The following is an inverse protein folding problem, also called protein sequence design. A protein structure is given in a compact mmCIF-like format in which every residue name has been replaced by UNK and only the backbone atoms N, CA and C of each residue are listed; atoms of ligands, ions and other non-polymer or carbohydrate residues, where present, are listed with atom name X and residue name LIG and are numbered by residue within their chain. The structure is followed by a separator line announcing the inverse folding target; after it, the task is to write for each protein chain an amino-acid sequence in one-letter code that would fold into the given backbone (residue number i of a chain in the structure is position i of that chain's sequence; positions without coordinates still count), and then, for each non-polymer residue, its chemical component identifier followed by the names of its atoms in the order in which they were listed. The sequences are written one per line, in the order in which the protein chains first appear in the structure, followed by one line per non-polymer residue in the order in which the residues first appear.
data_IF_118134803960
#
_entry.id   IF_118134803960
#
_cell.length_a   1.000
_cell.length_b   1.000
_cell.length_c   1.000
_cell.angle_alpha   90.00
_cell.angle_beta   90.00
_cell.angle_gamma   90.00
#
_symmetry.space_group_name_H-M   'P 1'
#
loop_
_entity.id
_entity.type
_entity.pdbx_description
1 polymer ?
#
# COMPACT_ATOMS: atom_id res chain seq x y z
N UNK A 1 2.33 -15.27 -51.11
CA UNK A 1 2.77 -15.75 -49.85
C UNK A 1 3.95 -14.57 -49.56
N UNK A 2 4.11 -13.85 -48.59
CA UNK A 2 4.73 -13.16 -47.97
C UNK A 2 4.57 -13.30 -46.26
N UNK A 3 5.55 -14.34 -45.68
CA UNK A 3 5.65 -14.38 -44.41
C UNK A 3 6.21 -13.34 -43.47
N UNK A 4 5.89 -12.96 -42.46
CA UNK A 4 5.95 -11.54 -41.69
C UNK A 4 6.95 -12.14 -40.43
N UNK A 5 8.05 -12.25 -40.58
CA UNK A 5 9.31 -12.60 -39.15
C UNK A 5 8.46 -11.45 -37.74
N UNK A 6 7.88 -12.48 -37.15
CA UNK A 6 7.44 -11.95 -35.25
C UNK A 6 9.00 -11.57 -34.61
N UNK A 7 9.55 -10.63 -34.67
CA UNK A 7 10.58 -10.34 -34.00
C UNK A 7 10.96 -10.47 -32.69
N UNK A 8 11.09 -11.49 -32.14
CA UNK A 8 11.58 -11.81 -30.69
C UNK A 8 12.44 -10.86 -30.18
N UNK A 9 11.63 -10.04 -29.14
CA UNK A 9 12.76 -9.53 -28.11
C UNK A 9 13.52 -10.14 -27.14
N UNK A 10 14.82 -10.30 -27.48
CA UNK A 10 15.78 -10.48 -26.45
C UNK A 10 15.53 -9.88 -25.26
N UNK A 11 15.17 -10.83 -24.01
CA UNK A 11 14.93 -9.87 -22.86
C UNK A 11 16.62 -10.55 -22.25
N UNK A 12 16.76 -8.85 -22.19
CA UNK A 12 18.50 -8.89 -21.36
C UNK A 12 18.84 -8.86 -20.55
N UNK A 13 19.85 -8.96 -19.87
CA UNK A 13 20.42 -9.57 -18.89
C UNK A 13 20.08 -9.15 -17.65
N UNK A 14 19.13 -10.02 -16.31
CA UNK A 14 18.88 -8.77 -14.73
C UNK A 14 19.29 -8.03 -14.46
N UNK A 15 20.67 -7.94 -14.70
CA UNK A 15 21.33 -6.50 -14.20
C UNK A 15 21.11 -5.34 -14.92
N UNK A 16 21.15 -5.41 -16.46
CA UNK A 16 20.87 -4.18 -17.44
C UNK A 16 19.45 -4.22 -17.26
N UNK A 17 18.53 -4.68 -17.17
CA UNK A 17 16.77 -4.36 -16.65
C UNK A 17 16.73 -3.62 -15.19
N UNK A 18 17.69 -3.50 -14.09
CA UNK A 18 17.36 -3.38 -12.80
C UNK A 18 17.93 -1.82 -13.04
N UNK A 19 19.36 -1.39 -13.87
CA UNK A 19 19.40 -0.31 -13.99
C UNK A 19 18.82 0.43 -14.96
N UNK A 20 18.28 0.41 -15.52
CA UNK A 20 17.07 1.06 -16.56
C UNK A 20 15.58 1.19 -15.66
N UNK A 21 15.14 0.56 -14.95
CA UNK A 21 13.46 0.96 -13.79
C UNK A 21 13.77 2.52 -13.49
N UNK A 22 14.90 2.29 -12.68
CA UNK A 22 15.63 3.61 -11.31
C UNK A 22 15.34 4.82 -12.61
N UNK A 23 16.38 4.65 -13.47
CA UNK A 23 16.57 5.66 -14.82
C UNK A 23 15.46 5.94 -15.14
N UNK A 24 14.39 5.03 -15.79
CA UNK A 24 12.92 5.44 -16.51
C UNK A 24 12.61 6.20 -15.36
N UNK A 25 11.58 5.92 -14.10
CA UNK A 25 11.21 6.28 -12.99
C UNK A 25 11.50 7.56 -13.04
N UNK A 26 12.67 7.78 -12.46
CA UNK A 26 13.64 8.98 -12.42
C UNK A 26 13.37 10.16 -13.70
N UNK A 27 13.78 9.96 -15.06
CA UNK A 27 13.48 10.76 -15.94
C UNK A 27 12.07 11.01 -16.11
N UNK A 28 10.84 10.37 -15.73
CA UNK A 28 9.79 10.97 -15.53
C UNK A 28 9.23 12.15 -14.76
N UNK A 29 10.49 12.80 -13.79
CA UNK A 29 10.56 13.37 -12.56
C UNK A 29 11.42 14.62 -13.11
N UNK A 30 10.72 15.69 -13.17
CA UNK A 30 11.63 17.21 -14.19
C UNK A 30 12.26 17.68 -12.62
N UNK A 31 11.59 17.55 -11.60
CA UNK A 31 12.06 17.60 -10.40
C UNK A 31 11.94 17.08 -9.00
N UNK A 32 13.21 16.30 -9.10
CA UNK A 32 13.16 14.97 -7.82
C UNK A 32 14.25 15.76 -7.10
N UNK A 33 13.30 15.59 -5.53
CA UNK A 33 13.89 16.11 -4.60
C UNK A 33 15.24 15.00 -4.36
N UNK A 34 16.23 15.62 -4.51
CA UNK A 34 17.90 15.47 -3.94
C UNK A 34 17.63 14.63 -2.25
N UNK A 35 18.35 13.56 -2.17
CA UNK A 35 17.53 12.54 -0.67
C UNK A 35 16.32 12.12 -0.42
N UNK A 36 15.04 12.35 -1.43
CA UNK A 36 14.39 11.92 -1.19
C UNK A 36 14.48 10.26 -0.65
N UNK A 37 14.15 10.03 0.38
CA UNK A 37 13.75 8.47 1.22
C UNK A 37 12.62 8.27 1.97
N UNK A 38 11.19 8.46 1.44
CA UNK A 38 10.47 8.53 2.32
C UNK A 38 9.13 8.13 1.48
N UNK A 39 9.27 7.13 0.66
CA UNK A 39 8.32 6.16 -0.65
C UNK A 39 7.23 5.45 0.05
N UNK A 40 7.83 5.28 1.34
CA UNK A 40 6.80 4.64 2.65
C UNK A 40 5.39 5.92 3.15
N UNK A 41 6.54 7.20 3.45
CA UNK A 41 5.37 8.01 3.77
C UNK A 41 4.79 8.88 2.33
N UNK A 42 4.99 9.25 1.48
CA UNK A 42 4.59 10.08 0.38
C UNK A 42 5.91 9.98 -0.73
N UNK A 43 5.46 9.32 -1.60
CA UNK A 43 6.65 9.41 -2.79
C UNK A 43 6.44 10.52 -3.56
N UNK A 44 7.46 10.40 -5.06
CA UNK A 44 7.58 11.46 -5.30
C UNK A 44 6.53 11.80 -6.51
N UNK A 45 5.84 11.85 -7.08
CA UNK A 45 4.68 11.99 -8.04
C UNK A 45 5.07 12.16 -9.50
N UNK A 46 5.23 11.26 -10.79
CA UNK A 46 5.76 12.01 -11.93
C UNK A 46 4.58 13.24 -12.43
N UNK A 47 5.61 13.41 -13.48
CA UNK A 47 5.55 14.99 -14.21
C UNK A 47 3.64 14.59 -14.65
N UNK A 48 3.81 13.48 -15.29
CA UNK A 48 2.91 12.65 -16.18
C UNK A 48 1.59 12.67 -15.16
N UNK A 49 1.68 12.79 -13.60
CA UNK A 49 0.73 12.79 -12.70
C UNK A 49 0.20 13.71 -12.31
N UNK A 50 1.16 15.09 -11.96
CA UNK A 50 0.69 16.15 -12.28
C UNK A 50 -0.10 16.93 -13.44
N UNK A 51 0.15 16.51 -14.77
CA UNK A 51 -0.26 17.06 -15.81
C UNK A 51 -1.78 16.66 -15.85
N UNK A 52 -1.94 15.05 -15.44
CA UNK A 52 -3.28 15.04 -15.44
C UNK A 52 -4.48 15.48 -14.47
N UNK A 53 -3.41 15.42 -13.15
CA UNK A 53 -4.31 16.53 -11.96
C UNK A 53 -4.65 18.43 -12.75
N UNK A 54 -3.62 19.23 -13.31
CA UNK A 54 -3.67 20.02 -14.24
C UNK A 54 -4.99 20.28 -15.09
N UNK A 55 -5.04 19.13 -16.21
CA UNK A 55 -5.40 19.06 -17.43
C UNK A 55 -6.89 18.81 -16.50
N UNK A 56 -7.25 18.08 -15.51
CA UNK A 56 -8.71 17.78 -14.98
C UNK A 56 -9.46 19.04 -14.52
N UNK A 57 -8.51 19.66 -13.96
CA UNK A 57 -8.99 20.92 -13.03
C UNK A 57 -9.43 22.45 -13.98
N UNK A 58 -8.41 21.59 -14.68
CA UNK A 58 -8.93 22.97 -16.14
C UNK A 58 -10.07 22.69 -17.14
N UNK A 59 -10.69 21.12 -16.93
CA UNK A 59 -11.60 20.84 -17.48
C UNK A 59 -12.92 20.96 -16.64
N UNK A 60 -12.89 21.12 -15.53
CA UNK A 60 -13.93 20.82 -14.45
C UNK A 60 -13.95 23.09 -14.47
N UNK A 61 -13.36 23.55 -15.11
CA UNK A 61 -13.22 25.03 -14.99
C UNK A 61 -14.28 25.88 -15.95
N UNK A 62 -13.69 24.58 -16.93
CA UNK A 62 -14.59 24.68 -18.93
C UNK A 62 -15.60 24.14 -18.84
N UNK A 63 -15.90 22.86 -18.13
CA UNK A 63 -17.23 22.44 -18.96
C UNK A 63 -18.34 22.57 -17.36
N UNK A 64 -17.73 22.40 -16.19
CA UNK A 64 -18.41 22.47 -14.92
C UNK A 64 -18.19 21.06 -14.29
N UNK A 65 -18.18 20.85 -13.10
CA UNK A 65 -17.39 20.08 -12.29
C UNK A 65 -17.91 18.68 -12.60
N UNK A 66 -19.27 18.46 -12.45
CA UNK A 66 -20.00 17.37 -13.05
C UNK A 66 -20.21 16.82 -14.06
N UNK A 67 -19.58 17.81 -15.46
CA UNK A 67 -19.74 17.33 -16.78
C UNK A 67 -18.37 16.70 -16.90
N UNK A 68 -16.89 17.06 -16.45
CA UNK A 68 -15.57 16.47 -16.32
C UNK A 68 -15.29 15.62 -15.44
N UNK A 69 -16.11 14.16 -16.08
CA UNK A 69 -15.70 13.06 -15.60
C UNK A 69 -14.53 12.44 -16.14
N UNK A 70 -13.50 11.98 -15.48
CA UNK A 70 -12.28 11.28 -16.37
C UNK A 70 -12.48 10.51 -16.56
N UNK A 71 -11.97 9.48 -18.08
CA UNK A 71 -12.08 7.72 -18.21
C UNK A 71 -10.95 7.23 -17.02
N UNK A 72 -11.72 6.61 -16.51
CA UNK A 72 -10.33 5.64 -15.47
C UNK A 72 -11.34 4.53 -15.71
N UNK A 73 -11.17 4.09 -17.06
CA UNK A 73 -11.61 2.71 -17.52
C UNK A 73 -10.08 1.80 -17.43
N UNK A 74 -8.83 2.30 -18.05
CA UNK A 74 -7.89 1.68 -18.12
C UNK A 74 -7.21 1.33 -16.56
N UNK A 75 -7.14 2.69 -15.79
CA UNK A 75 -6.67 2.73 -15.03
C UNK A 75 -7.59 1.80 -13.69
N UNK A 76 -8.58 1.85 -13.99
CA UNK A 76 -8.88 0.89 -13.05
C UNK A 76 -8.70 -0.86 -13.29
N UNK A 77 -8.46 -1.34 -14.78
CA UNK A 77 -8.00 -2.27 -15.57
C UNK A 77 -6.56 -2.86 -14.67
N UNK A 78 -5.79 -1.55 -15.35
CA UNK A 78 -5.00 -1.63 -14.62
C UNK A 78 -4.01 -1.86 -13.27
N UNK A 79 -4.84 -1.07 -12.47
CA UNK A 79 -4.93 -1.41 -10.85
C UNK A 79 -5.71 -2.79 -10.54
N UNK A 80 -6.95 -3.10 -10.69
CA UNK A 80 -7.30 -4.32 -11.00
C UNK A 80 -6.17 -5.70 -10.98
N UNK A 81 -5.88 -5.82 -12.46
CA UNK A 81 -4.58 -6.32 -12.65
C UNK A 81 -3.46 -7.16 -11.74
N UNK A 82 -3.00 -5.63 -11.03
CA UNK A 82 -2.20 -6.25 -9.88
C UNK A 82 -2.37 -6.99 -8.59
N UNK A 83 -3.82 -7.36 -8.50
CA UNK A 83 -4.20 -8.51 -7.59
C UNK A 83 -5.09 -9.47 -8.31
N UNK A 84 -4.85 -9.55 -9.74
CA UNK A 84 -5.68 -10.67 -10.12
C UNK A 84 -7.23 -10.12 -10.46
N UNK A 85 -7.66 -8.98 -10.29
CA UNK A 85 -9.19 -8.78 -10.02
C UNK A 85 -9.66 -8.30 -11.55
N UNK A 86 -10.84 -7.94 -11.50
CA UNK A 86 -11.45 -7.04 -12.44
C UNK A 86 -11.99 -5.76 -12.33
N UNK A 87 -12.08 -4.50 -13.13
CA UNK A 87 -12.05 -3.31 -13.53
C UNK A 87 -13.38 -2.45 -12.53
N UNK A 88 -14.34 -3.94 -12.16
CA UNK A 88 -15.37 -3.42 -11.60
C UNK A 88 -15.39 -3.69 -9.86
N UNK A 89 -14.43 -4.58 -9.87
CA UNK A 89 -14.10 -4.49 -8.44
C UNK A 89 -13.18 -3.82 -7.55
N UNK A 90 -13.03 -2.03 -8.28
CA UNK A 90 -12.38 -1.51 -7.88
C UNK A 90 -13.31 -0.46 -7.61
N UNK A 91 -12.89 0.38 -6.49
CA UNK A 91 -13.46 1.52 -5.69
C UNK A 91 -12.47 2.72 -5.53
N UNK A 92 -12.46 4.11 -5.89
CA UNK A 92 -11.83 4.72 -5.31
C UNK A 92 -12.28 6.10 -4.59
N UNK A 93 -11.80 6.30 -3.69
CA UNK A 93 -12.14 6.45 -1.98
C UNK A 93 -11.39 7.21 -1.45
N UNK A 94 -11.12 8.59 -0.67
CA UNK A 94 -9.92 9.71 -0.29
C UNK A 94 -8.87 8.84 0.18
N UNK A 95 -8.78 7.80 0.72
CA UNK A 95 -7.00 7.44 1.42
C UNK A 95 -7.18 5.76 1.68
N UNK A 96 -6.52 4.95 1.46
CA UNK A 96 -6.59 3.72 2.51
C UNK A 96 -7.03 3.31 3.96
N UNK A 97 -7.11 4.46 4.54
CA UNK A 97 -7.76 4.23 5.75
C UNK A 97 -9.23 4.81 5.68
N UNK A 98 -9.74 5.48 5.11
CA UNK A 98 -11.29 5.69 4.37
C UNK A 98 -12.05 4.79 4.00
N UNK A 99 -10.73 4.41 2.80
CA UNK A 99 -11.23 2.47 2.47
C UNK A 99 -12.02 1.29 3.55
N UNK A 100 -10.60 1.44 4.23
CA UNK A 100 -10.85 0.45 5.31
C UNK A 100 -11.75 0.68 6.11
N UNK A 101 -12.06 2.09 6.52
CA UNK A 101 -13.19 2.11 7.11
C UNK A 101 -14.95 1.85 6.38
N UNK A 102 -14.88 2.32 4.99
CA UNK A 102 -15.98 2.31 4.26
C UNK A 102 -15.93 0.46 4.38
N UNK A 103 -15.48 -0.52 3.91
CA UNK A 103 -15.22 -2.16 4.29
C UNK A 103 -16.12 -2.36 5.22
N UNK A 104 -15.07 -2.19 5.85
CA UNK A 104 -15.33 -2.96 7.70
C UNK A 104 -16.65 -1.81 8.70
N UNK A 105 -16.68 -1.05 8.26
CA UNK A 105 -17.92 -0.11 8.75
C UNK A 105 -18.88 -1.18 8.09
N UNK A 106 -19.21 -1.04 6.91
CA UNK A 106 -20.80 -1.76 6.08
C UNK A 106 -20.56 -3.22 6.53
N UNK A 107 -19.23 -3.98 7.04
CA UNK A 107 -19.21 -5.32 6.79
C UNK A 107 -20.13 -5.81 7.84
N UNK A 108 -21.15 -7.19 6.87
CA UNK A 108 -22.80 -7.22 8.53
C UNK A 108 -22.05 -8.93 8.96
N UNK A 109 -21.74 -8.64 9.83
CA UNK A 109 -21.04 -9.40 10.76
C UNK A 109 -21.92 -9.96 12.28
N UNK A 110 -22.71 -10.88 12.76
CA UNK A 110 -23.20 -10.89 13.90
C UNK A 110 -22.29 -10.66 15.03
N UNK A 111 -23.09 -10.15 16.10
CA UNK A 111 -22.43 -10.12 17.61
C UNK A 111 -21.92 -11.87 18.29
N UNK A 112 -20.80 -11.30 18.66
CA UNK A 112 -19.58 -12.58 19.18
C UNK A 112 -18.82 -13.37 17.55
N UNK A 113 -18.99 -12.76 16.46
CA UNK A 113 -18.37 -13.01 15.64
C UNK A 113 -16.59 -12.53 15.93
N UNK A 114 -15.60 -13.28 15.52
CA UNK A 114 -14.26 -13.44 16.00
C UNK A 114 -13.63 -13.05 14.56
N UNK A 115 -12.70 -12.03 14.79
CA UNK A 115 -12.14 -10.96 13.79
C UNK A 115 -10.61 -11.06 13.99
N UNK A 116 -9.63 -12.05 13.50
CA UNK A 116 -8.94 -12.32 13.67
C UNK A 116 -7.44 -10.99 12.70
N UNK A 117 -6.59 -10.56 13.41
CA UNK A 117 -5.68 -9.60 12.89
C UNK A 117 -4.09 -10.16 13.72
N UNK A 118 -3.12 -9.09 13.09
CA UNK A 118 -1.72 -8.94 13.41
C UNK A 118 -1.62 -7.97 14.89
N UNK A 119 -0.84 -8.39 15.47
CA UNK A 119 -0.79 -6.96 16.35
C UNK A 119 0.27 -6.15 15.93
N UNK A 120 0.84 -6.50 14.45
CA UNK A 120 1.62 -5.31 13.83
C UNK A 120 0.49 -4.60 13.08
N UNK A 121 -0.41 -4.68 13.32
CA UNK A 121 -1.44 -4.02 12.50
C UNK A 121 -1.37 -2.36 12.64
N UNK A 122 -1.42 -1.23 11.54
CA UNK A 122 -1.26 -0.35 11.34
C UNK A 122 -2.35 0.84 12.83
N UNK A 123 -1.81 1.28 13.52
CA UNK A 123 -2.46 2.29 14.28
C UNK A 123 -3.94 2.76 14.10
N UNK A 124 -4.69 2.88 13.02
CA UNK A 124 -5.56 3.65 13.03
C UNK A 124 -6.49 2.25 12.25
N UNK A 125 -6.18 1.63 11.62
CA UNK A 125 -6.36 -0.26 11.61
C UNK A 125 -7.16 -1.20 12.92
N UNK A 126 -6.09 -0.58 13.68
CA UNK A 126 -6.64 -1.04 15.30
C UNK A 126 -7.49 -0.70 15.63
N UNK A 127 -7.50 0.88 15.77
CA UNK A 127 -8.37 2.25 16.35
C UNK A 127 -10.08 1.41 15.97
N UNK A 128 -10.03 1.22 14.77
CA UNK A 128 -10.44 1.38 13.86
C UNK A 128 -11.00 -0.24 14.40
N UNK A 129 -11.17 -1.45 14.41
CA UNK A 129 -11.68 -2.70 14.77
C UNK A 129 -12.03 -2.55 16.24
N UNK A 130 -11.17 -1.77 16.82
CA UNK A 130 -11.78 -1.79 18.25
C UNK A 130 -12.58 -1.30 18.78
N UNK A 131 -12.91 -0.63 17.72
CA UNK A 131 -14.29 0.68 17.78
C UNK A 131 -15.74 -0.43 17.27
N UNK A 132 -15.24 -0.93 15.84
CA UNK A 132 -16.13 -2.09 15.64
C UNK A 132 -16.55 -3.33 16.67
N UNK A 133 -15.57 -3.40 16.56
CA UNK A 133 -15.88 -4.86 18.00
C UNK A 133 -16.72 -4.37 19.22
N UNK A 134 -16.49 -3.35 19.84
CA UNK A 134 -17.55 -2.34 20.64
C UNK A 134 -18.82 -2.13 20.02
N UNK A 135 -19.06 -1.55 18.77
CA UNK A 135 -20.12 -1.61 19.15
C UNK A 135 -21.02 -2.75 18.43
N UNK A 136 -20.26 -3.64 17.37
CA UNK A 136 -21.18 -4.97 16.97
C UNK A 136 -20.98 -5.98 17.87
N UNK A 137 -20.43 -5.94 19.30
CA UNK A 137 -19.94 -6.82 20.02
C UNK A 137 -19.15 -7.98 19.54
N UNK A 138 -18.51 -7.55 18.64
CA UNK A 138 -17.49 -8.23 18.19
C UNK A 138 -16.61 -9.19 18.59
N UNK A 139 -15.47 -9.91 18.80
CA UNK A 139 -14.35 -10.29 19.40
C UNK A 139 -12.82 -10.79 18.19
N UNK A 140 -12.04 -9.70 18.56
CA UNK A 140 -10.91 -9.20 18.86
C UNK A 140 -10.01 -10.75 19.01
N UNK A 141 -9.28 -11.21 17.35
CA UNK A 141 -8.17 -12.24 18.05
C UNK A 141 -6.79 -12.33 17.08
N UNK A 142 -5.77 -12.13 18.19
CA UNK A 142 -4.58 -11.76 17.83
C UNK A 142 -4.06 -13.13 17.12
N UNK A 143 -3.39 -12.59 15.69
CA UNK A 143 -3.19 -13.97 15.17
C UNK A 143 -1.05 -14.29 15.59
N UNK A 144 -0.66 -15.84 16.03
CA UNK A 144 0.66 -15.76 16.24
C UNK A 144 0.79 -15.37 15.50
N UNK A 145 2.67 -14.38 16.07
CA UNK A 145 3.53 -14.18 14.98
C UNK A 145 4.68 -14.63 15.59
N UNK A 146 5.74 -15.29 14.01
CA UNK A 146 7.45 -15.10 14.62
C UNK A 146 8.03 -14.09 15.01
N UNK A 147 8.83 -14.86 15.80
CA UNK A 147 10.34 -13.54 16.20
C UNK A 147 10.78 -12.56 15.04
N UNK A 148 10.31 -12.46 13.85
CA UNK A 148 10.66 -11.73 12.56
C UNK A 148 9.03 -10.81 12.34
N UNK A 149 8.08 -11.33 13.48
CA UNK A 149 6.53 -10.30 13.06
C UNK A 149 5.94 -11.14 11.85
N UNK A 150 6.18 -12.17 11.24
CA UNK A 150 5.36 -13.02 10.55
C UNK A 150 4.62 -14.28 10.81
N UNK A 151 3.17 -13.90 10.35
CA UNK A 151 1.69 -14.43 11.00
C UNK A 151 2.64 -15.86 10.51
N UNK A 152 2.28 -16.63 11.52
CA UNK A 152 2.61 -18.08 11.37
C UNK A 152 1.11 -18.79 11.15
N UNK A 153 1.34 -19.35 9.80
CA UNK A 153 0.73 -19.93 9.17
C UNK A 153 -0.02 -21.50 9.57
N UNK A 154 0.67 -22.21 10.88
CA UNK A 154 -0.13 -23.06 11.51
C UNK A 154 -0.98 -22.45 12.57
N UNK A 155 -0.48 -21.38 13.58
CA UNK A 155 -1.44 -20.82 14.46
C UNK A 155 -2.53 -20.36 13.52
N UNK A 156 -2.37 -19.78 12.43
CA UNK A 156 -3.80 -18.65 11.39
C UNK A 156 -4.69 -20.28 11.25
N UNK A 157 -4.03 -21.65 10.83
CA UNK A 157 -4.89 -22.54 10.70
C UNK A 157 -5.35 -23.25 11.79
N UNK A 158 -4.72 -23.15 13.29
CA UNK A 158 -5.23 -23.48 14.34
C UNK A 158 -6.20 -22.43 14.98
N UNK A 159 -6.16 -21.12 14.52
CA UNK A 159 -7.57 -20.01 14.52
C UNK A 159 -8.82 -20.25 13.81
N UNK A 160 -7.93 -20.38 12.72
CA UNK A 160 -9.49 -20.81 11.56
C UNK A 160 -10.35 -21.77 12.17
N UNK A 161 -9.55 -23.07 12.74
CA UNK A 161 -10.09 -24.15 12.87
C UNK A 161 -11.12 -23.93 14.37
N UNK A 162 -10.30 -22.74 15.15
CA UNK A 162 -10.89 -22.39 16.22
C UNK A 162 -12.90 -21.31 16.16
N UNK A 163 -12.82 -21.07 15.08
CA UNK A 163 -13.29 -20.60 14.44
C UNK A 163 -13.37 -19.08 14.40
N UNK A 164 -12.63 -18.27 13.01
CA UNK A 164 -12.50 -16.84 12.62
C UNK A 164 -13.88 -16.67 11.77
N UNK A 165 -14.16 -15.60 11.97
CA UNK A 165 -15.63 -15.06 10.98
C UNK A 165 -14.19 -14.12 9.72
N UNK A 166 -13.75 -13.38 10.12
CA UNK A 166 -12.99 -12.50 9.05
C UNK A 166 -11.54 -12.69 9.48
N UNK A 167 -10.18 -12.50 8.58
CA UNK A 167 -8.97 -11.66 9.08
C UNK A 167 -8.76 -10.59 8.17
N UNK A 168 -8.33 -9.69 8.64
CA UNK A 168 -7.46 -8.79 8.58
C UNK A 168 -6.21 -8.37 8.79
N UNK A 169 -5.51 -8.71 7.64
CA UNK A 169 -4.20 -8.38 8.03
C UNK A 169 -3.07 -6.86 7.05
N UNK A 170 -1.75 -6.42 7.36
CA UNK A 170 -1.41 -6.10 6.46
C UNK A 170 -0.59 -6.95 6.09
N UNK A 171 -0.45 -6.79 4.58
CA UNK A 171 0.92 -7.28 3.35
C UNK A 171 2.54 -6.41 3.89
N UNK A 172 2.50 -5.73 4.04
CA UNK A 172 3.79 -5.38 4.79
C UNK A 172 3.04 -3.91 6.28
N UNK A 173 3.76 -4.20 7.09
CA UNK A 173 3.47 -3.14 8.15
C UNK A 173 4.28 -1.90 8.27
N UNK A 174 3.20 -0.74 8.47
CA UNK A 174 3.84 0.40 8.22
C UNK A 174 5.29 0.98 9.19
N UNK A 175 5.80 -0.05 9.66
CA UNK A 175 7.00 0.10 10.89
C UNK A 175 7.60 -0.86 10.87
N UNK A 176 7.37 -1.80 9.89
CA UNK A 176 8.36 -2.82 9.76
C UNK A 176 8.64 -3.54 8.04
N UNK A 177 9.92 -3.41 7.51
CA UNK A 177 9.73 -3.83 6.13
C UNK A 177 9.70 -5.73 5.84
N UNK A 178 9.08 -5.83 6.65
CA UNK A 178 8.65 -7.43 6.71
C UNK A 178 7.49 -7.93 5.91
N UNK A 179 7.48 -8.72 4.64
CA UNK A 179 6.80 -9.14 3.67
C UNK A 179 5.88 -10.06 4.19
N UNK A 180 4.61 -10.21 4.66
CA UNK A 180 4.10 -11.49 5.21
C UNK A 180 3.64 -12.63 4.57
N UNK A 181 3.56 -13.54 4.44
CA UNK A 181 3.63 -14.91 3.29
C UNK A 181 1.75 -15.32 2.93
N UNK A 182 1.44 -14.13 2.41
CA UNK A 182 -0.34 -13.27 2.26
C UNK A 182 -0.25 -14.72 1.00
N UNK A 183 0.43 -15.22 0.18
CA UNK A 183 0.03 -16.10 -0.84
C UNK A 183 -1.02 -17.42 0.03
N UNK A 184 -0.22 -18.00 1.20
CA UNK A 184 -0.41 -18.64 1.89
C UNK A 184 -1.54 -18.92 2.53
N UNK A 185 -1.33 -17.48 4.00
CA UNK A 185 -2.59 -17.09 3.92
C UNK A 185 -3.70 -17.07 4.05
N UNK A 186 -3.65 -16.75 2.71
CA UNK A 186 -4.92 -16.07 1.73
C UNK A 186 -5.30 -17.77 1.22
N UNK A 187 -4.05 -18.60 0.70
CA UNK A 187 -5.06 -20.48 0.98
C UNK A 187 -5.83 -21.03 1.75
N UNK A 188 -4.80 -20.70 3.26
CA UNK A 188 -5.73 -20.87 4.48
C UNK A 188 -7.09 -20.61 4.30
N UNK A 189 -7.52 -19.04 4.48
CA UNK A 189 -8.48 -18.42 4.88
C UNK A 189 -9.61 -18.81 3.58
N UNK A 190 -9.52 -19.15 2.26
CA UNK A 190 -10.26 -20.02 1.64
C UNK A 190 -10.58 -20.88 1.58
N UNK A 191 -9.37 -21.96 2.14
CA UNK A 191 -10.03 -23.36 2.57
C UNK A 191 -10.75 -23.79 3.32
N UNK A 192 -10.86 -22.95 4.38
CA UNK A 192 -11.85 -22.49 5.94
C UNK A 192 -13.40 -21.74 5.22
N UNK A 193 -13.20 -20.71 4.16
CA UNK A 193 -14.64 -20.45 3.95
C UNK A 193 -14.74 -18.85 4.64
N UNK A 194 -13.37 -18.41 5.20
CA UNK A 194 -13.19 -17.13 6.01
C UNK A 194 -12.47 -15.97 4.90
N UNK A 195 -13.00 -14.72 4.80
CA UNK A 195 -12.65 -13.99 4.48
C UNK A 195 -11.29 -13.40 5.15
N UNK A 196 -10.33 -13.02 3.91
CA UNK A 196 -9.47 -11.68 3.93
C UNK A 196 -9.54 -10.81 3.64
N UNK A 197 -9.06 -9.64 4.71
CA UNK A 197 -8.63 -8.64 4.30
C UNK A 197 -7.57 -7.79 4.14
N UNK A 198 -6.98 -7.33 3.00
CA UNK A 198 -5.42 -7.43 3.24
C UNK A 198 -5.15 -5.69 2.89
N UNK A 199 -4.74 -5.24 3.94
CA UNK A 199 -4.21 -3.86 3.71
C UNK A 199 -2.79 -3.86 2.85
N UNK A 200 -2.81 -3.44 1.27
CA UNK A 200 -1.99 -3.37 0.95
C UNK A 200 -0.93 -1.85 0.56
N UNK A 201 -1.53 -1.03 1.26
CA UNK A 201 -0.86 -0.04 1.36
C UNK A 201 0.81 0.45 0.94
N UNK A 202 1.35 -0.45 1.71
CA UNK A 202 2.67 -0.43 1.54
C UNK A 202 3.41 -1.66 0.65
N UNK A 203 2.60 -2.15 0.00
CA UNK A 203 2.86 -3.41 -0.76
C UNK A 203 2.23 -3.39 -2.18
N UNK A 204 1.52 -2.96 -2.47
CA UNK A 204 1.14 -2.52 -4.28
C UNK A 204 1.74 -1.62 -4.84
N UNK A 205 2.39 -1.85 -5.90
CA UNK A 205 3.26 -1.21 -6.53
C UNK A 205 5.07 -1.07 -5.95
N UNK A 206 5.08 -2.08 -4.75
CA UNK A 206 6.56 -2.37 -4.19
C UNK A 206 7.01 -3.33 -3.93
N UNK A 207 6.20 -5.25 -4.00
CA UNK A 207 6.07 -6.35 -3.92
C UNK A 207 4.61 -6.90 -4.47
N UNK A 208 5.28 -8.03 -4.73
CA UNK A 208 4.15 -8.82 -6.00
C UNK A 208 2.89 -8.66 -4.62
N UNK A 209 1.62 -8.81 -5.04
CA UNK A 209 0.63 -9.33 -4.12
C UNK A 209 -0.50 -10.31 -4.90
N UNK A 210 -0.15 -10.50 -6.74
CA UNK A 210 -0.77 -11.84 -6.77
C UNK A 210 -0.98 -13.33 -6.09
N UNK A 211 -1.65 -13.73 -6.03
CA UNK A 211 -2.35 -15.08 -5.62
C UNK A 211 -2.42 -14.61 -3.63
N UNK A 212 -2.35 -14.57 -3.39
CA UNK A 212 -2.62 -14.06 -1.59
C UNK A 212 -4.42 -14.03 -2.15
N UNK A 213 -5.18 -14.12 -3.10
CA UNK A 213 -6.49 -14.54 -2.54
C UNK A 213 -7.49 -13.93 -1.91
N UNK A 214 -7.48 -12.72 -1.32
CA UNK A 214 -8.34 -11.63 -0.64
C UNK A 214 -9.40 -11.55 -1.38
N UNK A 215 -10.63 -11.60 -0.16
CA UNK A 215 -12.04 -10.82 -0.67
C UNK A 215 -12.02 -9.52 -0.87
N UNK A 216 -10.88 -8.56 -0.04
CA UNK A 216 -10.71 -7.24 -0.58
C UNK A 216 -9.30 -6.82 -0.17
N UNK A 217 -8.93 -5.83 -1.21
CA UNK A 217 -7.70 -5.82 -0.97
C UNK A 217 -7.80 -3.80 -0.73
N UNK A 218 -6.71 -3.39 0.49
CA UNK A 218 -7.17 -1.27 1.05
C UNK A 218 -5.73 -1.25 0.71
N UNK A 219 -5.71 0.23 -0.33
CA UNK A 219 -4.54 0.84 -1.13
C UNK A 219 -4.83 2.14 -0.98
N UNK A 220 -3.48 2.82 -1.50
CA UNK A 220 -2.98 4.32 -1.08
C UNK A 220 -2.31 5.06 -2.20
N UNK A 221 -3.01 5.70 -2.92
CA UNK A 221 -2.09 6.54 -4.33
C UNK A 221 -0.43 6.68 -4.28
N UNK A 222 -0.19 7.18 -2.96
CA UNK A 222 0.65 8.28 -2.90
C UNK A 222 2.18 7.67 -2.33
N UNK A 223 1.87 6.49 -2.00
CA UNK A 223 3.54 5.45 -1.78
C UNK A 223 3.91 4.87 -3.05
N UNK A 224 4.00 3.71 -2.66
CA UNK A 224 4.64 3.30 -3.74
C UNK A 224 4.19 2.93 -5.04
N UNK A 225 2.93 3.31 -5.65
CA UNK A 225 2.81 4.04 -6.54
C UNK A 225 3.03 5.32 -7.23
N UNK A 226 3.64 6.26 -5.93
CA UNK A 226 3.77 6.99 -6.65
C UNK A 226 2.96 8.65 -7.18
N UNK A 227 1.46 8.05 -6.89
CA UNK A 227 0.29 8.90 -7.20
C UNK A 227 0.17 9.99 -6.20
N UNK A 228 -0.60 10.35 -6.11
CA UNK A 228 -1.10 12.03 -5.86
C UNK A 228 -1.56 11.46 -3.97
N UNK A 229 -2.01 12.69 -3.07
CA UNK A 229 -2.65 12.22 -1.86
C UNK A 229 -3.92 12.88 -2.48
N UNK A 230 -5.16 12.08 -1.34
CA UNK A 230 -6.43 12.36 -1.01
C UNK A 230 -6.91 11.57 -1.98
N UNK A 231 -6.29 10.02 -2.79
CA UNK A 231 -6.70 9.00 -3.09
C UNK A 231 -6.31 7.97 -2.50
N UNK A 232 -7.18 6.96 -2.46
CA UNK A 232 -7.37 5.50 -2.19
C UNK A 232 -8.03 4.74 -3.24
N UNK A 233 -7.82 3.82 -2.71
CA UNK A 233 -8.99 2.66 -3.35
C UNK A 233 -9.05 1.22 -2.41
N UNK A 234 -10.23 0.42 -3.03
CA UNK A 234 -10.93 -0.79 -2.63
C UNK A 234 -11.20 -1.45 -3.50
N UNK A 235 -10.10 -2.62 -3.62
CA UNK A 235 -10.58 -4.05 -4.36
C UNK A 235 -11.36 -4.80 -3.80
N UNK A 236 -12.35 -5.54 -4.64
CA UNK A 236 -13.31 -6.23 -4.07
C UNK A 236 -13.52 -7.89 -4.61
N UNK A 237 -12.66 -8.12 -5.34
CA UNK A 237 -12.60 -9.42 -6.25
C UNK A 237 -14.06 -10.41 -5.41
N UNK A 238 -13.98 -10.44 -3.83
CA UNK A 238 -14.81 -11.44 -3.02
C UNK A 238 -15.93 -10.83 -2.20
N UNK A 239 -16.84 -9.80 -3.30
CA UNK A 239 -17.47 -9.29 -2.98
C UNK A 239 -18.81 -10.04 -2.29
N UNK A 240 -19.37 -9.66 -1.48
CA UNK A 240 -20.55 -10.66 -0.78
C UNK A 240 -21.62 -9.98 -0.58
N UNK A 241 -22.81 -10.31 -0.86
CA UNK A 241 -24.10 -9.45 -0.35
C UNK A 241 -23.96 -9.12 1.63
N UNK A 242 -22.87 -9.44 2.35
CA UNK A 242 -22.25 -8.93 3.48
C UNK A 242 -21.38 -7.65 3.78
N UNK A 243 -21.40 -7.37 2.36
CA UNK A 243 -20.02 -6.34 2.15
C UNK A 243 -20.96 -5.50 1.41
N UNK A 244 -21.17 -3.90 2.06
CA UNK A 244 -21.83 -2.95 2.05
C UNK A 244 -21.10 -1.46 2.27
N UNK A 245 -21.64 -0.38 1.74
CA UNK A 245 -21.14 0.48 1.73
C UNK A 245 -21.88 1.12 3.42
N UNK A 246 -21.43 1.66 4.27
CA UNK A 246 -21.79 1.80 5.68
C UNK A 246 -22.85 3.24 5.62
N UNK A 247 -22.75 3.89 4.31
CA UNK A 247 -23.23 5.66 3.99
C UNK A 247 -23.57 5.19 2.30
N UNK A 248 -24.96 4.87 2.07
CA UNK A 248 -24.99 5.11 0.81
C UNK A 248 -25.27 6.56 0.07
N UNK A 249 -25.04 6.36 -1.19
CA UNK A 249 -24.36 7.36 -1.89
C UNK A 249 -25.27 7.14 -3.23
N UNK A 250 -26.12 8.39 -3.65
CA UNK A 250 -26.45 8.09 -5.31
C UNK A 250 -25.57 7.91 -6.12
N UNK A 251 -24.47 7.68 -6.01
CA UNK A 251 -23.79 6.77 -7.34
C UNK A 251 -23.31 5.34 -6.97
N UNK A 252 -23.37 5.36 -6.01
CA UNK A 252 -23.33 3.51 -5.02
C UNK A 252 -24.39 2.70 -5.13
N UNK A 253 -25.99 3.90 -4.96
CA UNK A 253 -26.85 2.81 -4.38
C UNK A 253 -28.25 3.46 -5.37
N UNK A 254 -28.75 2.75 -6.32
CA UNK A 254 -30.08 2.97 -6.43
C UNK A 254 -31.08 3.15 -5.53
N UNK A 255 -32.16 4.15 -5.90
CA UNK A 255 -33.27 4.05 -4.36
C UNK A 255 -34.65 4.57 -5.41
N UNK A 256 -35.56 3.84 -5.56
CA UNK A 256 -36.33 3.93 -6.77
C UNK A 256 -37.73 4.02 -5.75
N UNK A 257 -38.06 3.34 -4.83
CA UNK A 257 -39.08 3.51 -4.16
C UNK A 257 -38.47 4.20 -2.40
N UNK A 258 -38.88 5.05 -2.21
CA UNK A 258 -38.61 5.61 -0.89
C UNK A 258 -38.69 5.15 0.33
N UNK A 259 -40.16 4.43 -0.11
CA UNK A 259 -40.56 3.06 1.22
C UNK A 259 -39.70 2.02 1.40
N UNK A 260 -38.84 1.62 0.31
CA UNK A 260 -37.48 0.42 0.70
C UNK A 260 -36.21 0.80 1.26
N UNK A 261 -35.10 0.22 1.61
CA UNK A 261 -34.31 0.72 1.25
C UNK A 261 -33.81 1.18 0.38
N UNK A 262 -32.61 1.48 0.12
CA UNK A 262 -31.28 1.78 -0.89
C UNK A 262 -30.78 0.79 -1.59
N UNK A 263 -30.92 0.12 -2.69
CA UNK A 263 -29.73 -1.39 -3.18
C UNK A 263 -28.67 -0.27 -3.70
N UNK A 264 -27.85 -1.18 -3.23
CA UNK A 264 -26.17 -0.99 -3.57
C UNK A 264 -26.28 -1.25 -5.49
N UNK A 265 -25.45 -0.38 -5.99
CA UNK A 265 -25.19 -0.98 -7.74
C UNK A 265 -23.99 -1.97 -7.34
N UNK A 266 -24.17 -2.87 -8.57
CA UNK A 266 -22.88 -3.85 -8.68
C UNK A 266 -21.52 -3.69 -8.69
N UNK A 267 -21.20 -4.49 -7.66
CA UNK A 267 -19.72 -4.33 -7.82
C UNK A 267 -19.18 -3.22 -6.84
N UNK A 268 -17.75 -2.64 -6.39
CA UNK A 268 -16.90 -2.35 -5.59
C UNK A 268 -18.00 -0.64 -5.95
N UNK A 269 -18.65 -0.08 -6.96
CA UNK A 269 -18.92 1.27 -7.44
C UNK A 269 -19.68 1.58 -5.77
N UNK A 270 -20.65 0.72 -5.44
CA UNK A 270 -21.00 1.19 -4.01
C UNK A 270 -20.31 1.04 -3.30
N UNK A 271 -19.02 1.47 -3.03
CA UNK A 271 -18.23 2.07 -2.13
C UNK A 271 -17.89 3.94 -2.77
N UNK A 272 -18.18 4.06 -3.58
CA UNK A 272 -17.40 5.51 -4.56
C UNK A 272 -19.01 6.69 -4.00
N UNK A 273 -18.43 7.61 -3.98
CA UNK A 273 -19.14 9.04 -4.05
C UNK A 273 -18.65 9.41 -5.62
N UNK A 274 -19.99 10.44 -6.03
CA UNK A 274 -19.34 11.41 -7.21
C UNK A 274 -18.71 12.99 -6.24
N UNK A 275 -18.70 12.93 -5.55
CA UNK A 275 -17.46 14.15 -4.65
C UNK A 275 -16.78 13.17 -4.07
N UNK A 276 -15.46 14.08 -3.95
CA UNK A 276 -14.30 14.01 -3.69
C UNK A 276 -13.30 14.83 -4.84
N UNK A 277 -11.63 13.95 -4.48
CA UNK A 277 -10.61 14.67 -5.22
C UNK A 277 -10.66 14.28 -6.70
N UNK A 278 -11.66 14.65 -7.54
CA UNK A 278 -11.65 13.70 -8.85
C UNK A 278 -9.93 14.04 -9.35
N UNK A 279 -9.55 14.97 -9.12
CA UNK A 279 -8.33 15.29 -10.22
C UNK A 279 -7.81 14.37 -9.58
N UNK A 280 -6.98 14.15 -8.29
CA UNK A 280 -6.57 12.94 -7.56
C UNK A 280 -6.52 11.51 -8.69
N UNK A 281 -7.96 11.33 -8.47
CA UNK A 281 -7.99 9.94 -9.47
C UNK A 281 -7.95 9.67 -10.84
N UNK A 282 -8.06 11.15 -11.52
CA UNK A 282 -7.19 11.12 -12.55
C UNK A 282 -5.41 10.86 -12.06
N UNK A 283 -4.84 11.71 -11.47
CA UNK A 283 -3.45 11.50 -11.31
C UNK A 283 -2.70 10.02 -10.71
N UNK A 284 -4.07 9.21 -9.95
CA UNK A 284 -4.30 7.84 -9.83
C UNK A 284 -3.56 7.29 -10.98
N UNK A 285 -4.81 7.57 -11.82
CA UNK A 285 -5.08 6.68 -13.44
C UNK A 285 -3.72 7.01 -14.03
N UNK A 286 -2.77 8.06 -14.05
CA UNK A 286 -1.63 8.46 -14.68
C UNK A 286 -0.75 7.53 -14.20
N UNK A 287 -0.27 7.32 -12.65
CA UNK A 287 1.02 6.98 -11.86
C UNK A 287 0.21 4.99 -12.04
N UNK A 288 -0.42 4.56 -11.92
CA UNK A 288 -0.94 3.44 -12.39
C UNK A 288 -0.41 2.35 -13.75
N UNK A 289 -0.61 3.43 -14.48
CA UNK A 289 -0.24 3.38 -15.92
C UNK A 289 1.15 3.44 -15.72
N UNK A 290 1.85 4.51 -15.38
CA UNK A 290 3.04 4.95 -15.54
C UNK A 290 3.76 3.62 -14.58
N UNK A 291 3.48 3.13 -13.42
CA UNK A 291 3.74 1.61 -13.03
C UNK A 291 3.90 0.25 -13.75
N UNK A 292 2.87 0.37 -14.88
CA UNK A 292 2.30 -0.72 -15.50
C UNK A 292 3.81 -0.70 -16.48
N UNK A 293 3.48 0.18 -17.50
CA UNK A 293 4.98 0.56 -18.31
C UNK A 293 6.50 0.37 -18.13
N UNK A 294 6.59 0.78 -16.77
CA UNK A 294 7.82 0.15 -16.15
C UNK A 294 8.26 -1.03 -16.18
N UNK A 295 6.69 -1.83 -15.98
CA UNK A 295 7.48 -3.56 -15.72
C UNK A 295 6.52 -3.76 -13.88
N UNK A 296 5.49 -4.61 -13.55
CA UNK A 296 5.21 -4.39 -12.58
C UNK A 296 6.28 -5.97 -11.70
N UNK A 297 6.89 -6.44 -12.20
CA UNK A 297 7.51 -7.32 -11.87
C UNK A 297 9.07 -7.14 -12.10
N UNK A 298 9.60 -6.14 -12.73
CA UNK A 298 10.70 -5.77 -12.67
C UNK A 298 10.62 -4.20 -12.03
N UNK A 299 9.48 -3.58 -11.78
CA UNK A 299 9.56 -2.90 -10.47
C UNK A 299 10.13 -3.44 -9.37
N UNK A 300 9.21 -4.13 -8.32
CA UNK A 300 9.21 -4.90 -7.82
C UNK A 300 11.07 -5.69 -7.09
N UNK A 301 11.21 -6.58 -8.41
CA UNK A 301 12.67 -6.56 -8.16
C UNK A 301 13.86 -5.77 -8.00
N UNK A 302 13.48 -4.80 -8.77
CA UNK A 302 14.59 -3.09 -8.53
C UNK A 302 14.39 -2.69 -7.25
N UNK A 303 13.35 -2.87 -6.92
CA UNK A 303 12.87 -2.43 -5.20
C UNK A 303 13.52 -3.57 -4.19
N UNK A 304 13.08 -4.53 -4.28
CA UNK A 304 14.00 -5.89 -3.33
C UNK A 304 15.39 -5.67 -3.66
N UNK A 305 16.53 -5.33 -4.61
CA UNK A 305 17.68 -5.26 -4.87
C UNK A 305 18.09 -3.74 -4.02
N UNK A 306 16.97 -2.80 -4.44
CA UNK A 306 17.58 -1.55 -4.00
C UNK A 306 17.48 -1.49 -1.70
N UNK A 307 16.44 -1.99 -1.67
CA UNK A 307 16.14 -2.71 0.00
C UNK A 307 17.31 -3.00 0.52
N UNK A 308 17.69 -4.60 -0.12
CA UNK A 308 18.85 -5.26 0.65
C UNK A 308 19.88 -4.35 0.00
N UNK A 309 20.21 -3.40 -0.60
CA UNK A 309 21.61 -3.00 -0.43
C UNK A 309 21.43 -1.71 0.44
N UNK A 310 20.40 -1.51 0.94
CA UNK A 310 20.15 -0.18 1.93
C UNK A 310 20.17 -1.04 3.38
N UNK A 311 19.59 -1.75 3.77
CA UNK A 311 20.10 -2.81 5.00
C UNK A 311 21.41 -2.91 4.94
N UNK A 312 22.12 -3.42 4.15
CA UNK A 312 23.82 -3.47 4.28
C UNK A 312 24.43 -2.85 4.49
N UNK A 313 23.99 -1.29 4.07
CA UNK A 313 24.84 0.07 4.14
C UNK A 313 24.47 0.36 5.41
N UNK A 314 23.32 0.02 5.94
CA UNK A 314 22.55 1.08 7.28
C UNK A 314 23.18 0.25 7.76
N UNK A 315 23.28 -1.20 8.55
CA UNK A 315 23.09 -2.27 9.31
C UNK A 315 24.55 -2.04 10.26
N UNK A 316 24.53 -1.39 11.39
CA UNK A 316 25.82 -1.38 12.04
C UNK A 316 26.20 -0.48 12.17
N UNK A 317 25.82 1.09 11.02
CA UNK A 317 26.05 2.17 10.56
C UNK A 317 25.91 2.85 11.98
N UNK A 318 26.88 3.71 12.45
CA UNK A 318 26.82 4.63 14.06
C UNK A 318 26.07 3.59 15.16
N UNK A 319 25.83 2.04 15.02
CA UNK A 319 25.22 1.43 16.27
C UNK A 319 23.71 1.13 15.58
N UNK A 320 23.22 1.74 14.59
CA UNK A 320 21.65 1.82 14.56
C UNK A 320 21.76 0.21 14.00
N UNK A 321 20.80 -0.26 13.77
CA UNK A 321 20.50 -2.00 13.74
C UNK A 321 18.94 -1.93 12.73
N UNK A 322 19.18 -2.31 11.67
CA UNK A 322 17.99 -3.01 10.60
C UNK A 322 17.04 -3.44 11.89
N UNK A 323 15.86 -3.26 11.67
CA UNK A 323 14.69 -4.02 12.52
C UNK A 323 14.47 -5.59 12.06
N UNK A 324 14.53 -5.77 10.82
CA UNK A 324 13.57 -6.60 9.79
C UNK A 324 14.90 -7.56 9.35
N UNK A 325 14.77 -8.71 8.78
CA UNK A 325 15.70 -9.41 8.06
C UNK A 325 16.30 -8.92 6.77
N UNK A 326 17.66 -8.93 6.53
CA UNK A 326 18.52 -8.20 5.81
C UNK A 326 18.18 -8.70 4.55
N UNK A 327 18.08 -10.09 4.38
CA UNK A 327 17.31 -10.43 2.77
C UNK A 327 15.70 -10.40 2.78
N UNK A 328 14.93 -9.11 3.34
CA UNK A 328 13.86 -8.81 2.91
C UNK A 328 13.39 -8.32 1.54
N UNK A 329 12.65 -8.84 0.80
CA UNK A 329 12.10 -8.34 -0.60
C UNK A 329 11.32 -7.32 -0.89
N UNK A 330 11.88 -6.05 0.64
CA UNK A 330 11.14 -4.83 0.25
C UNK A 330 11.83 -4.01 0.47
N UNK A 331 11.79 -2.72 0.17
CA UNK A 331 12.53 -1.07 -0.27
C UNK A 331 11.75 -0.27 0.99
N UNK A 332 11.18 -1.10 2.10
CA UNK A 332 10.95 -0.62 3.49
C UNK A 332 11.80 -0.95 4.54
N UNK A 333 12.81 0.00 4.86
CA UNK A 333 13.76 -0.45 5.99
C UNK A 333 13.75 0.22 7.46
N UNK A 334 13.86 -0.46 8.54
CA UNK A 334 13.24 0.25 10.00
C UNK A 334 14.86 -0.12 10.27
N UNK A 335 15.07 0.89 11.77
CA UNK A 335 16.19 0.95 12.08
C UNK A 335 16.09 1.59 13.42
N UNK A 336 16.54 0.74 14.37
CA UNK A 336 16.61 0.92 15.96
C UNK A 336 17.55 1.53 16.18
N UNK A 337 17.53 2.73 17.17
CA UNK A 337 18.73 3.95 17.57
C UNK A 337 19.27 3.02 18.33
N UNK A 338 20.36 3.30 18.71
CA UNK A 338 21.72 2.71 19.55
C UNK A 338 21.66 3.71 20.98
N UNK A 339 22.15 3.07 21.97
CA UNK A 339 21.90 3.73 23.22
C UNK A 339 22.20 5.20 23.49
N UNK A 340 23.24 5.64 22.68
CA UNK A 340 24.04 7.41 22.67
C UNK A 340 23.30 8.01 21.53
N UNK A 341 22.18 7.42 20.58
CA UNK A 341 21.08 8.40 19.85
C UNK A 341 19.62 8.32 19.76
N UNK A 342 18.85 9.53 19.17
CA UNK A 342 17.52 9.25 19.03
C UNK A 342 17.39 9.20 17.70
N UNK A 343 15.84 8.54 17.13
CA UNK A 343 15.31 8.56 16.04
C UNK A 343 15.07 10.35 15.85
N UNK A 344 14.81 11.52 16.17
CA UNK A 344 14.90 12.93 16.12
C UNK A 344 15.94 13.01 15.80
N UNK A 345 16.70 12.87 16.73
CA UNK A 345 18.47 13.79 16.40
C UNK A 345 18.69 13.06 14.80
N UNK A 346 18.56 12.05 14.71
CA UNK A 346 19.11 11.37 13.44
C UNK A 346 18.10 11.45 12.11
N UNK A 347 16.91 12.15 12.64
CA UNK A 347 16.04 12.95 11.90
C UNK A 347 16.17 13.87 11.34
N UNK A 348 16.64 14.93 12.07
CA UNK A 348 17.47 16.31 12.12
C UNK A 348 18.82 16.24 11.13
N UNK A 349 19.48 15.36 11.19
CA UNK A 349 20.97 15.36 10.88
C UNK A 349 20.93 14.85 9.67
N UNK A 350 19.55 14.18 8.97
CA UNK A 350 19.55 13.52 8.15
C UNK A 350 18.75 14.68 7.54
N UNK A 351 17.96 15.87 7.73
CA UNK A 351 17.27 16.61 7.21
C UNK A 351 18.34 18.00 6.78
N UNK A 352 19.40 18.19 7.83
CA UNK A 352 20.60 19.31 7.42
C UNK A 352 21.61 18.68 6.86
N UNK A 353 21.36 17.24 5.88
CA UNK A 353 22.36 16.72 4.96
C UNK A 353 21.22 16.72 3.67
N UNK A 354 20.08 17.36 3.64
CA UNK A 354 19.28 17.69 2.42
C UNK A 354 18.25 15.63 2.43
N UNK A 355 18.45 15.10 3.33
CA UNK A 355 17.69 13.85 3.01
C UNK A 355 16.83 13.86 3.78
N UNK A 356 15.47 13.13 3.12
CA UNK A 356 14.20 13.22 3.79
C UNK A 356 14.24 12.15 4.32
N UNK A 357 13.62 11.75 5.60
CA UNK A 357 13.51 9.75 6.40
C UNK A 357 12.09 10.05 6.70
N UNK A 358 11.81 8.98 7.35
CA UNK A 358 10.35 9.07 7.78
C UNK A 358 10.46 8.68 9.63
N UNK A 359 10.01 9.17 10.28
CA UNK A 359 9.86 8.41 11.95
C UNK A 359 8.83 7.62 12.13
N UNK A 360 8.83 7.22 13.08
CA UNK A 360 7.45 6.32 13.43
C UNK A 360 7.90 6.02 14.21
N UNK A 361 6.43 6.67 15.09
CA UNK A 361 6.30 6.91 16.71
C UNK A 361 5.99 5.23 17.21
N UNK A 362 5.86 5.29 18.29
CA UNK A 362 5.35 4.04 18.70
C UNK A 362 4.09 3.57 18.51
N UNK A 363 3.07 4.93 18.53
CA UNK A 363 1.81 5.30 18.44
C UNK A 363 0.92 4.30 17.05
N UNK A 364 2.25 4.10 16.07
CA UNK A 364 1.92 3.44 15.00
C UNK A 364 1.17 2.41 15.09
N UNK A 365 2.30 1.47 15.65
CA UNK A 365 1.62 0.28 15.71
C UNK A 365 1.82 0.23 17.32
N UNK A 366 0.51 0.18 18.26
CA UNK A 366 0.77 0.38 19.58
C UNK A 366 0.97 -1.00 20.18
N UNK A 367 0.35 -1.96 19.59
CA UNK A 367 0.77 -3.80 20.12
C UNK A 367 1.93 -3.87 19.81
N UNK A 368 2.49 -3.49 19.02
CA UNK A 368 4.28 -4.21 18.49
C UNK A 368 5.37 -2.98 18.75
N UNK A 369 5.32 -1.64 18.66
CA UNK A 369 6.00 -0.97 18.89
C UNK A 369 6.15 -0.66 20.31
N UNK A 370 7.47 -1.02 20.94
CA UNK A 370 8.00 -0.12 22.55
C UNK A 370 8.77 1.06 22.12
N UNK A 371 9.24 1.29 21.06
CA UNK A 371 10.01 2.79 20.96
C UNK A 371 10.07 3.14 19.61
N UNK A 372 10.18 4.15 19.58
CA UNK A 372 10.03 4.75 18.01
C UNK A 372 11.41 3.94 16.95
N UNK A 373 11.14 4.17 15.58
CA UNK A 373 12.21 3.71 14.84
C UNK A 373 12.29 4.84 13.91
N UNK A 374 13.41 4.62 13.23
CA UNK A 374 13.91 5.42 11.63
C UNK A 374 13.31 4.66 11.18
N UNK A 375 12.68 5.24 9.83
CA UNK A 375 12.37 4.56 8.52
C UNK A 375 12.72 5.15 7.11
N UNK A 376 13.33 4.40 6.78
CA UNK A 376 14.25 4.67 4.89
C UNK A 376 13.08 3.88 4.31
N UNK A 377 12.80 5.07 3.06
CA UNK A 377 12.05 3.89 2.32
C UNK A 377 12.41 4.45 0.46
N UNK A 378 13.62 4.11 0.17
CA UNK A 378 14.56 4.63 -1.03
C UNK A 378 13.07 4.35 -2.64
N UNK A 379 12.62 6.10 -3.14
CA UNK A 379 12.01 4.98 -3.96
C UNK A 379 12.84 4.38 -5.54
N UNK A 380 11.97 4.08 -6.67
CA UNK A 380 13.02 3.21 -7.63
C UNK A 380 14.20 4.27 -8.07
N UNK A 381 13.96 5.47 -8.31
CA UNK A 381 15.17 6.47 -8.45
C UNK A 381 16.23 6.60 -7.93
N UNK A 382 16.37 6.27 -6.68
CA UNK A 382 17.53 6.62 -5.33
C UNK A 382 19.35 6.01 -5.90
N UNK A 383 19.77 6.91 -6.13
CA UNK A 383 20.96 6.89 -6.05
C UNK A 383 21.90 5.52 -4.65
N UNK A 384 23.27 5.18 -5.35
CA UNK A 384 23.75 4.61 -4.32
C UNK A 384 24.43 5.30 -3.47
N UNK A 385 24.84 6.75 -3.98
CA UNK A 385 25.59 7.80 -3.24
C UNK A 385 24.25 8.86 -2.18
N UNK A 386 23.13 8.53 -2.43
CA UNK A 386 22.00 8.87 -1.40
C UNK A 386 22.09 8.26 0.18
N UNK A 387 22.03 6.83 -0.50
CA UNK A 387 22.24 5.92 0.46
C UNK A 387 23.47 5.89 1.78
N UNK A 388 24.84 6.32 0.98
CA UNK A 388 26.03 6.28 1.21
C UNK A 388 25.92 7.81 2.37
N UNK A 389 25.62 8.60 1.73
CA UNK A 389 25.23 10.20 2.23
C UNK A 389 24.16 9.53 3.87
N UNK A 390 23.71 8.58 3.61
CA UNK A 390 22.58 8.72 5.13
C UNK A 390 23.63 7.82 6.17
N UNK A 391 24.09 7.02 5.27
CA UNK A 391 25.00 6.05 6.20
C UNK A 391 26.16 6.80 7.18
N UNK A 392 26.99 8.09 6.47
CA UNK A 392 27.45 8.69 6.91
C UNK A 392 26.97 9.67 8.41
N UNK A 393 25.69 9.84 7.71
CA UNK A 393 25.21 11.09 8.73
C UNK A 393 24.69 10.15 9.54
N UNK A 394 24.15 8.82 9.66
CA UNK A 394 24.58 8.14 10.89
C UNK A 394 25.38 7.94 11.63
N UNK A 395 26.52 7.77 11.30
CA UNK A 395 27.88 7.62 12.04
C UNK A 395 28.78 9.07 12.75
N UNK A 396 27.76 9.87 11.81
CA UNK A 396 27.66 11.61 12.83
C UNK A 396 28.94 12.01 11.98
N UNK A 397 29.68 11.74 11.16
CA UNK A 397 31.07 11.82 10.34
C UNK A 397 30.90 13.11 9.60
N UNK A 398 29.16 13.29 9.13
CA UNK A 398 28.92 14.82 8.82
C UNK A 398 27.93 15.80 9.96
N UNK A 399 29.08 16.74 10.34
CA UNK A 399 28.31 17.57 11.17
C UNK A 399 28.97 19.03 10.39
#
# INVERSE_FOLDING_TARGET
MTTGQAGEVRAGPVGERRSSVGKVWRAGRSVMPGGHLDAAGCNVPGDRVLDAMAVHLALERERGGYRAVPDLTEPRRALAALVGAGPRDVAFLESGTAAMAALLGGWRLGPGARVGRARTEYGSTLMLLHRLAERNGWRLVDLPVGGDTRIDPDGLRAALAAGLDLVVVSHIASHRGVVQPVAELGALCRASGVPLVLDVCQSLGHVDVLGAGAAAYVGTSRKWLAGPRGVGFLITPGLTPAMDAPAPTLSGHTWDDPAEDPEPVPGAARYESSEGAIAARAGLGAAVLEHHELGPAAVHEHLAGLGRTARELLDGAGGWRVAEPLDEPSALITLRPPPHDTVEGAAARAAAASLLVGTVPAARAPLDLQEPLLRVSPPPGTSPETLESLAEVLTGRRG
#
